data_IF_907147909676
#
_entry.id   IF_907147909676
#
_cell.length_a   1.000
_cell.length_b   1.000
_cell.length_c   1.000
_cell.angle_alpha   90.00
_cell.angle_beta   90.00
_cell.angle_gamma   90.00
#
_symmetry.space_group_name_H-M   'P 1'
#
loop_
_entity.id
_entity.type
_entity.pdbx_description
1 polymer ?
#
# COMPACT_ATOMS: atom_id res chain seq x y z
N UNK A 1 11.09 6.45 -0.72
CA UNK A 1 12.35 6.13 -2.07
C UNK A 1 11.30 5.39 -3.38
N UNK A 2 11.70 6.24 -4.15
CA UNK A 2 10.31 5.22 -5.27
C UNK A 2 10.77 4.18 -5.26
N UNK A 3 11.46 3.52 -5.05
CA UNK A 3 11.43 1.90 -5.20
C UNK A 3 10.24 1.51 -4.09
N UNK A 4 10.27 1.72 -3.13
CA UNK A 4 9.95 1.12 -2.14
C UNK A 4 8.30 1.56 -2.20
N UNK A 5 7.82 2.86 -3.02
CA UNK A 5 6.43 2.90 -3.55
C UNK A 5 6.39 2.19 -4.44
N UNK A 6 6.99 1.79 -5.45
CA UNK A 6 6.59 0.75 -6.68
C UNK A 6 6.46 -0.62 -6.40
N UNK A 7 7.42 -0.67 -5.54
CA UNK A 7 7.17 -2.07 -4.89
C UNK A 7 5.95 -2.14 -4.27
N UNK A 8 5.37 -1.31 -3.23
CA UNK A 8 4.19 -1.78 -2.85
C UNK A 8 3.01 -1.08 -3.34
N UNK A 9 3.05 -0.73 -4.29
CA UNK A 9 2.08 -0.98 -5.45
C UNK A 9 2.01 -2.64 -6.33
N UNK A 10 2.89 -3.04 -6.70
CA UNK A 10 3.19 -4.34 -6.93
C UNK A 10 2.69 -5.38 -5.83
N UNK A 11 2.94 -5.31 -4.92
CA UNK A 11 2.28 -6.59 -3.75
C UNK A 11 0.99 -6.13 -3.57
N UNK A 12 0.21 -4.52 -3.62
CA UNK A 12 -1.21 -3.98 -3.45
C UNK A 12 -1.93 -4.90 -4.65
N UNK A 13 -1.64 -4.53 -5.89
CA UNK A 13 -2.11 -5.42 -7.22
C UNK A 13 -2.13 -6.48 -7.42
N UNK A 14 -1.32 -7.32 -6.59
CA UNK A 14 -1.07 -8.76 -6.83
C UNK A 14 -2.18 -9.29 -5.07
N UNK A 15 -2.64 -8.89 -4.59
CA UNK A 15 -3.01 -9.04 -3.23
C UNK A 15 -1.92 -9.95 -2.41
N UNK A 16 -0.62 -8.99 -1.96
CA UNK A 16 0.66 -9.65 -1.31
C UNK A 16 0.75 -9.28 -0.03
N UNK A 17 -0.59 -9.63 1.34
CA UNK A 17 -0.74 -8.60 1.96
C UNK A 17 0.55 -8.73 3.04
N UNK A 18 0.91 -10.15 2.95
CA UNK A 18 2.84 -10.16 3.76
C UNK A 18 4.08 -8.73 3.09
N UNK A 19 4.09 -9.01 2.13
CA UNK A 19 4.94 -8.10 1.20
C UNK A 19 4.64 -6.52 1.74
N UNK A 20 3.34 -6.27 1.42
CA UNK A 20 2.99 -5.22 1.95
C UNK A 20 2.83 -4.51 3.34
N UNK A 21 2.58 -5.42 4.50
CA UNK A 21 3.27 -5.27 5.83
C UNK A 21 4.76 -5.12 5.68
N UNK A 22 5.68 -5.89 5.36
CA UNK A 22 6.97 -6.04 4.76
C UNK A 22 7.57 -4.39 5.05
N UNK A 23 6.90 -4.16 3.59
CA UNK A 23 7.39 -2.92 3.22
C UNK A 23 6.52 -1.51 3.77
N UNK A 24 5.92 -1.84 4.48
CA UNK A 24 5.32 -0.70 5.53
C UNK A 24 5.88 -0.26 6.62
N UNK A 25 6.54 -1.31 7.06
CA UNK A 25 7.20 -1.89 8.45
C UNK A 25 9.18 -1.10 7.96
N UNK A 26 9.29 -0.88 6.46
CA UNK A 26 10.66 -0.45 5.97
C UNK A 26 10.02 1.18 5.85
N UNK A 27 9.31 1.42 5.60
CA UNK A 27 8.85 3.11 5.93
C UNK A 27 8.88 3.42 4.39
N UNK A 28 8.14 2.37 3.37
CA UNK A 28 7.17 2.25 2.28
C UNK A 28 5.98 3.69 2.06
N UNK A 29 6.15 4.54 1.20
CA UNK A 29 5.32 5.96 1.48
C UNK A 29 3.99 5.07 0.86
N UNK A 30 3.14 5.22 1.88
CA UNK A 30 1.55 4.51 1.27
C UNK A 30 0.74 5.15 0.65
N UNK A 31 1.08 7.04 0.69
CA UNK A 31 0.43 8.19 -0.15
C UNK A 31 1.24 8.50 -1.72
N UNK A 32 2.12 7.65 -1.72
CA UNK A 32 3.10 7.74 -3.34
C UNK A 32 1.59 7.33 -4.19
N UNK A 33 1.69 7.74 -5.25
CA UNK A 33 1.47 8.04 -6.22
C UNK A 33 2.35 6.86 -7.67
N UNK A 34 1.75 5.94 -8.18
CA UNK A 34 2.37 5.45 -9.38
C UNK A 34 2.08 6.65 -10.72
N UNK A 35 2.71 6.07 -11.74
CA UNK A 35 2.42 6.83 -13.08
C UNK A 35 1.48 6.76 -13.68
N UNK A 36 0.15 6.14 -12.99
CA UNK A 36 -1.20 6.34 -13.42
C UNK A 36 -1.69 6.91 -12.63
N UNK A 37 -1.54 7.57 -11.26
CA UNK A 37 -1.49 9.33 -10.77
C UNK A 37 -2.65 7.93 -9.48
N UNK A 38 -2.38 7.06 -9.41
CA UNK A 38 -3.34 5.88 -8.19
C UNK A 38 -2.07 5.66 -7.45
N UNK A 39 -2.78 5.79 -5.81
CA UNK A 39 -2.09 5.33 -4.39
C UNK A 39 -2.40 3.40 -4.38
N UNK A 40 -1.44 2.96 -3.54
CA UNK A 40 -1.52 1.36 -3.20
C UNK A 40 -2.60 1.16 -2.96
N UNK A 41 -3.35 1.98 -2.10
CA UNK A 41 -5.01 1.80 -1.77
C UNK A 41 -5.67 1.87 -2.99
N UNK A 42 -5.89 2.55 -3.73
CA UNK A 42 -6.23 2.73 -4.98
C UNK A 42 -6.38 1.29 -5.97
N UNK A 43 -4.63 0.35 -5.99
CA UNK A 43 -4.45 -0.46 -6.58
C UNK A 43 -5.11 -1.35 -6.09
N UNK A 44 -5.27 -1.72 -4.57
CA UNK A 44 -6.09 -2.81 -4.13
C UNK A 44 -7.48 -2.58 -4.01
N UNK A 45 -7.99 -1.77 -3.57
CA UNK A 45 -9.42 -1.67 -4.41
C UNK A 45 -9.80 -2.24 -5.80
N UNK A 46 -9.05 -1.43 -6.43
CA UNK A 46 -9.57 -1.90 -7.95
C UNK A 46 -9.51 -2.98 -8.43
N UNK A 47 -8.82 -4.14 -7.40
CA UNK A 47 -8.53 -5.14 -7.56
C UNK A 47 -9.40 -6.56 -7.22
N UNK A 48 -9.80 -5.72 -6.19
CA UNK A 48 -10.29 -6.79 -5.00
C UNK A 48 -10.43 -7.47 -3.94
N UNK A 49 -8.54 -6.42 -4.04
CA UNK A 49 -8.44 -7.49 -2.62
C UNK A 49 -8.61 -7.04 -0.96
N UNK A 50 -9.63 -6.94 -0.61
CA UNK A 50 -9.79 -6.43 0.80
C UNK A 50 -9.33 -6.88 1.70
N UNK A 51 -8.01 -7.92 1.79
CA UNK A 51 -7.47 -7.88 3.30
C UNK A 51 -6.16 -6.63 2.88
N UNK A 52 -6.05 -6.44 1.83
CA UNK A 52 -4.61 -5.69 1.70
C UNK A 52 -5.81 -4.19 1.98
N UNK A 53 -6.89 -4.16 1.52
CA UNK A 53 -7.55 -2.96 1.76
C UNK A 53 -7.38 -2.36 2.80
N UNK A 54 -8.07 -3.90 3.81
CA UNK A 54 -7.87 -3.78 5.12
C UNK A 54 -6.64 -3.44 5.83
N UNK A 55 -5.80 -3.71 5.47
CA UNK A 55 -4.32 -3.62 6.08
C UNK A 55 -3.84 -2.65 6.42
N UNK A 56 -4.00 -1.60 4.76
CA UNK A 56 -3.90 -0.15 4.39
C UNK A 56 -4.36 1.00 5.39
N UNK A 57 -5.37 0.91 5.00
CA UNK A 57 -6.49 2.07 6.17
C UNK A 57 -5.86 1.41 7.56
N UNK A 58 -5.67 -0.01 8.36
CA UNK A 58 -5.04 0.24 9.36
C UNK A 58 -4.15 1.06 9.61
N UNK A 59 -3.21 0.64 8.85
CA UNK A 59 -1.74 1.48 8.65
C UNK A 59 -2.06 3.57 8.66
N UNK A 60 -2.82 3.49 7.94
CA UNK A 60 -3.24 4.52 7.36
C UNK A 60 -3.68 5.58 8.77
N UNK A 61 -4.74 4.71 9.43
CA UNK A 61 -5.00 5.11 10.52
C UNK A 61 -3.86 5.54 12.07
N UNK A 62 -3.44 4.35 12.14
CA UNK A 62 -2.22 4.16 12.55
C UNK A 62 -1.11 5.59 12.78
N UNK A 63 -1.04 5.99 11.36
CA UNK A 63 -0.17 7.34 11.66
C UNK A 63 -1.01 8.76 11.37
N UNK A 64 -2.07 8.47 11.48
CA UNK A 64 -2.46 9.98 11.98
C UNK A 64 -2.97 10.36 12.84
N UNK A 65 -3.03 8.81 14.09
CA UNK A 65 -3.35 8.48 15.38
C UNK A 65 -2.35 9.51 16.28
N UNK A 66 -1.15 10.09 15.42
CA UNK A 66 0.44 10.44 16.54
C UNK A 66 0.62 11.64 15.98
#
# INVERSE_FOLDING_TARGET
>A
NDAGAAALHRACLNGHREVVEVLLSHGADIEAMNNARMTALGCAYSKGHGSVVEMLLSHESNIKSK
#
